data_IF_076387014365
#
_entry.id   IF_076387014365
#
_cell.length_a   1.000
_cell.length_b   1.000
_cell.length_c   1.000
_cell.angle_alpha   90.00
_cell.angle_beta   90.00
_cell.angle_gamma   90.00
#
_symmetry.space_group_name_H-M   'P 1'
#
loop_
_entity.id
_entity.type
_entity.pdbx_description
1 polymer ?
#
# COMPACT_ATOMS: atom_id res chain seq x y z
N UNK A 1 -5.01 -6.19 7.50
CA UNK A 1 -5.54 -7.14 6.51
C UNK A 1 -5.17 -6.29 5.07
N UNK A 2 -4.69 -7.15 4.85
CA UNK A 2 -4.63 -7.20 3.52
C UNK A 2 -4.48 -8.88 2.80
N UNK A 3 -5.52 -9.95 2.52
CA UNK A 3 -4.92 -11.40 2.80
C UNK A 3 -5.28 -11.58 0.85
N UNK A 4 -3.93 -11.18 0.29
CA UNK A 4 -3.63 -11.57 -1.18
C UNK A 4 -3.47 -13.32 -1.68
N UNK A 5 -3.59 -13.62 -0.54
CA UNK A 5 -3.42 -15.60 -0.79
C UNK A 5 -4.80 -15.62 0.05
N UNK A 6 -5.91 -14.99 0.03
CA UNK A 6 -7.29 -15.42 -0.12
C UNK A 6 -8.06 -15.53 -1.32
N UNK A 7 -7.81 -14.67 -2.37
CA UNK A 7 -8.20 -14.72 -3.64
C UNK A 7 -7.99 -15.55 -4.84
N UNK A 8 -8.65 -15.74 -5.08
CA UNK A 8 -8.50 -17.09 -6.38
C UNK A 8 -7.64 -16.36 -7.66
N UNK A 9 -6.33 -17.26 -7.78
CA UNK A 9 -5.56 -16.59 -8.57
C UNK A 9 -5.92 -15.95 -10.11
N UNK A 10 -6.39 -17.17 -11.09
CA UNK A 10 -7.00 -17.06 -12.08
C UNK A 10 -7.98 -15.81 -12.27
N UNK A 11 -8.35 -15.19 -11.33
CA UNK A 11 -9.56 -14.33 -11.81
C UNK A 11 -8.74 -12.89 -11.87
N UNK A 12 -7.37 -12.65 -11.47
CA UNK A 12 -6.56 -11.72 -12.04
C UNK A 12 -6.74 -11.41 -13.29
N UNK A 13 -6.30 -12.42 -13.94
CA UNK A 13 -6.62 -12.59 -15.79
C UNK A 13 -7.66 -11.63 -16.40
N UNK A 14 -8.78 -12.00 -15.65
CA UNK A 14 -10.25 -11.26 -16.31
C UNK A 14 -10.06 -9.61 -16.05
N UNK A 15 -8.98 -8.76 -15.32
CA UNK A 15 -9.41 -7.60 -15.52
C UNK A 15 -8.75 -7.13 -16.76
N UNK A 16 -10.01 -6.43 -17.11
CA UNK A 16 -9.37 -5.84 -18.32
C UNK A 16 -8.90 -4.64 -18.56
N UNK A 17 -9.66 -3.33 -17.50
CA UNK A 17 -9.29 -2.01 -17.23
C UNK A 17 -8.32 -1.89 -16.63
N UNK A 18 -6.74 -0.82 -16.90
CA UNK A 18 -6.26 0.16 -16.08
C UNK A 18 -6.43 -0.52 -14.84
N UNK A 19 -5.52 -0.97 -14.20
CA UNK A 19 -4.44 -1.52 -12.72
C UNK A 19 -3.53 -0.84 -11.92
N UNK A 20 -3.31 -0.02 -10.73
CA UNK A 20 -2.33 0.28 -10.02
C UNK A 20 -2.64 -0.47 -8.73
N UNK A 21 -1.30 -1.16 -8.49
CA UNK A 21 -1.02 -1.74 -6.74
C UNK A 21 0.27 -1.00 -6.68
N UNK A 22 0.12 -0.58 -5.16
CA UNK A 22 0.99 0.16 -4.49
C UNK A 22 1.26 -0.67 -3.28
N UNK A 23 2.28 -1.02 -2.97
CA UNK A 23 2.72 -1.98 -1.68
C UNK A 23 3.39 -0.70 -0.90
N UNK A 24 2.99 -1.32 0.31
CA UNK A 24 3.59 -0.55 1.56
C UNK A 24 4.73 -0.97 2.26
N UNK A 25 5.89 -0.90 2.45
CA UNK A 25 7.37 -1.47 2.52
C UNK A 25 7.84 -2.09 2.00
N UNK A 26 9.47 -2.39 2.49
CA UNK A 26 10.52 -2.99 1.53
C UNK A 26 10.19 -4.49 1.11
N UNK A 27 10.28 -4.82 -0.45
CA UNK A 27 10.38 -5.72 -0.99
C UNK A 27 11.38 -6.69 -0.21
N UNK A 28 11.09 -7.89 0.17
CA UNK A 28 11.40 -9.06 0.77
C UNK A 28 11.13 -8.92 1.62
N UNK A 29 10.92 -7.48 2.89
CA UNK A 29 10.27 -7.42 4.22
C UNK A 29 8.44 -7.13 4.55
N UNK A 30 7.38 -7.09 3.33
CA UNK A 30 6.35 -7.05 2.83
C UNK A 30 6.16 -8.15 3.24
N UNK A 31 5.34 -8.50 4.66
CA UNK A 31 4.53 -9.99 4.73
C UNK A 31 3.33 -10.65 3.61
N UNK A 32 4.20 -12.06 3.84
CA UNK A 32 3.14 -12.64 2.70
C UNK A 32 1.57 -12.48 1.89
N UNK A 33 1.08 -11.93 3.19
CA UNK A 33 -0.78 -12.01 3.27
C UNK A 33 -0.53 -10.34 2.72
N UNK A 34 0.33 -9.78 2.64
CA UNK A 34 0.35 -8.45 2.16
C UNK A 34 1.00 -7.91 0.57
N UNK A 35 1.60 -9.23 -0.03
CA UNK A 35 2.73 -9.19 -0.80
C UNK A 35 1.84 -9.51 -2.11
N UNK A 36 2.17 -8.19 -2.93
CA UNK A 36 1.47 -8.08 -4.25
C UNK A 36 1.58 -8.22 -6.04
N UNK A 37 3.20 -8.37 -5.43
CA UNK A 37 3.80 -8.61 -6.59
C UNK A 37 3.41 -9.42 -7.42
N UNK A 38 3.06 -10.95 -7.17
CA UNK A 38 2.98 -12.07 -8.00
C UNK A 38 1.41 -11.35 -8.55
N UNK A 39 -0.31 -10.88 -7.61
CA UNK A 39 -1.05 -10.36 -8.20
C UNK A 39 -0.87 -9.49 -9.75
N UNK A 40 -0.01 -8.69 -9.36
CA UNK A 40 0.44 -7.24 -10.46
C UNK A 40 1.12 -8.35 -11.47
N UNK A 41 1.89 -9.05 -11.64
CA UNK A 41 2.13 -10.29 -12.75
C UNK A 41 0.83 -10.99 -13.52
N UNK A 42 -0.03 -11.03 -12.40
CA UNK A 42 -1.01 -11.72 -13.40
C UNK A 42 -2.39 -11.12 -13.72
N UNK A 43 -2.63 -9.65 -13.58
CA UNK A 43 -3.63 -8.79 -14.22
C UNK A 43 -2.95 -8.38 -15.26
N UNK A 44 -3.00 -8.35 -16.78
CA UNK A 44 -2.33 -7.83 -17.89
C UNK A 44 -2.22 -6.45 -18.24
N UNK A 45 -2.93 -5.45 -17.14
CA UNK A 45 -2.47 -3.87 -17.46
C UNK A 45 -2.28 -3.64 -16.31
N UNK A 46 -1.91 -3.98 -15.39
CA UNK A 46 -1.00 -3.43 -13.98
C UNK A 46 -0.15 -2.67 -14.14
N UNK A 47 -0.34 -1.84 -13.31
CA UNK A 47 1.75 -0.52 -12.39
C UNK A 47 1.79 -1.36 -11.29
N UNK A 48 2.83 -2.04 -10.94
CA UNK A 48 3.48 -2.04 -9.81
C UNK A 48 4.57 -1.24 -9.08
N UNK A 49 4.64 -0.60 -7.88
CA UNK A 49 5.32 0.24 -7.34
C UNK A 49 5.37 -0.11 -5.85
N UNK A 50 6.09 0.50 -5.10
CA UNK A 50 6.07 0.27 -3.90
C UNK A 50 6.34 1.42 -3.30
N UNK A 51 6.11 1.38 -1.99
CA UNK A 51 6.69 2.77 -0.62
C UNK A 51 7.15 2.25 0.24
N UNK A 52 8.44 2.05 0.12
CA UNK A 52 9.84 1.56 0.65
C UNK A 52 9.57 1.21 2.24
N UNK A 53 10.04 2.51 2.63
CA UNK A 53 9.94 3.02 3.85
C UNK A 53 8.72 3.02 4.79
N UNK A 54 7.43 3.20 3.99
CA UNK A 54 5.96 2.77 4.52
C UNK A 54 5.76 1.17 5.36
N UNK A 55 5.33 1.46 6.13
CA UNK A 55 4.73 0.65 6.99
C UNK A 55 3.36 -0.16 6.36
N UNK A 56 2.65 -1.67 6.80
CA UNK A 56 1.70 -1.77 6.63
C UNK A 56 0.36 -0.93 7.20
N UNK A 57 0.66 -0.62 8.08
CA UNK A 57 0.06 0.67 9.19
C UNK A 57 -0.06 1.83 8.73
N UNK A 58 1.11 1.98 7.99
CA UNK A 58 1.03 3.68 6.86
C UNK A 58 -0.40 4.08 5.80
N UNK A 59 -0.64 2.85 5.68
CA UNK A 59 -2.16 2.88 4.97
C UNK A 59 -3.48 3.10 6.04
N UNK A 60 -3.60 3.22 7.58
CA UNK A 60 -4.39 3.70 8.16
C UNK A 60 -4.52 5.15 7.77
N UNK A 61 -5.30 6.04 9.23
CA UNK A 61 -4.91 7.32 9.70
C UNK A 61 -4.11 8.30 9.72
N UNK A 62 -3.89 8.87 10.19
CA UNK A 62 -2.81 10.00 11.33
C UNK A 62 -2.86 9.49 12.66
N UNK A 63 -1.48 9.16 12.80
CA UNK A 63 -1.59 9.04 14.19
C UNK A 63 -1.75 9.60 15.16
N UNK A 64 -3.19 10.16 16.21
CA UNK A 64 -2.75 11.08 17.41
C UNK A 64 -1.60 11.02 17.90
N UNK A 65 -1.51 12.57 18.43
CA UNK A 65 -0.35 12.71 19.29
C UNK A 65 -0.06 11.50 20.77
N UNK A 66 0.69 11.05 21.09
CA UNK A 66 1.14 10.32 21.66
C UNK A 66 0.72 8.52 21.72
N UNK A 67 0.59 8.13 20.50
CA UNK A 67 -0.03 7.02 20.29
C UNK A 67 1.34 5.70 20.01
N UNK A 68 2.09 6.07 19.42
CA UNK A 68 3.46 5.22 19.51
C UNK A 68 3.47 4.67 20.68
N UNK A 69 3.92 5.99 21.87
CA UNK A 69 3.96 5.29 23.15
C UNK A 69 3.34 5.33 23.86
N UNK A 70 1.89 5.16 23.48
CA UNK A 70 0.97 4.46 24.15
C UNK A 70 0.85 2.77 23.93
N UNK A 71 0.71 2.74 22.42
CA UNK A 71 0.91 1.33 21.94
C UNK A 71 2.06 0.56 22.29
N UNK A 72 3.58 1.01 22.39
CA UNK A 72 4.50 0.68 23.04
C UNK A 72 4.65 0.12 24.46
N UNK A 73 3.44 1.14 25.08
CA UNK A 73 3.20 1.06 26.68
C UNK A 73 2.08 0.00 26.95
N UNK A 74 1.31 -0.04 26.23
CA UNK A 74 -0.16 -1.66 25.83
C UNK A 74 0.52 -2.56 25.59
N UNK A 75 1.97 -2.82 24.92
CA UNK A 75 2.27 -3.64 24.02
C UNK A 75 1.71 -4.25 23.57
N UNK A 76 1.53 -3.19 22.19
CA UNK A 76 0.07 -3.64 20.99
C UNK A 76 0.76 -4.45 20.08
N UNK A 77 1.68 -5.29 20.09
CA UNK A 77 2.37 -6.01 19.66
C UNK A 77 3.03 -5.23 18.55
N UNK A 78 2.63 -5.40 17.20
CA UNK A 78 3.51 -4.97 16.30
C UNK A 78 3.09 -3.03 16.30
N UNK A 79 4.61 -2.63 15.77
CA UNK A 79 4.91 -1.30 15.99
C UNK A 79 4.07 -0.63 15.12
N UNK A 80 2.83 -0.05 15.75
CA UNK A 80 2.05 1.20 14.93
C UNK A 80 2.37 2.19 15.59
N UNK A 81 2.29 3.24 14.07
CA UNK A 81 2.54 4.91 14.34
C UNK A 81 3.91 5.23 14.48
N UNK A 82 4.89 3.55 14.07
CA UNK A 82 6.08 4.34 13.76
C UNK A 82 6.53 4.35 11.97
N UNK A 83 6.03 5.00 11.20
CA UNK A 83 5.94 5.13 10.18
C UNK A 83 7.13 5.72 9.36
N UNK A 84 7.37 5.12 8.15
CA UNK A 84 8.14 5.82 6.98
C UNK A 84 9.85 5.71 6.85
N UNK A 85 10.43 5.55 7.97
CA UNK A 85 11.41 5.71 8.64
C UNK A 85 12.52 6.81 8.55
N UNK A 86 11.95 7.55 8.97
CA UNK A 86 11.94 9.22 9.41
C UNK A 86 10.78 10.16 8.44
N UNK A 87 10.16 9.60 7.42
CA UNK A 87 8.88 9.94 6.85
C UNK A 87 7.61 10.24 8.05
N UNK A 88 6.80 11.17 8.09
CA UNK A 88 5.88 11.27 8.88
C UNK A 88 4.46 10.42 8.22
N UNK A 89 3.49 9.57 8.61
CA UNK A 89 2.76 9.00 8.27
C UNK A 89 2.13 10.04 6.80
N UNK A 90 1.82 11.49 7.39
CA UNK A 90 1.19 12.57 6.44
C UNK A 90 2.26 12.94 5.19
N UNK A 91 3.27 12.38 5.47
CA UNK A 91 4.38 12.55 3.94
C UNK A 91 3.90 11.23 2.99
N UNK A 92 3.59 10.17 3.72
CA UNK A 92 3.56 8.82 2.97
C UNK A 92 1.86 8.98 2.34
N UNK A 93 0.71 9.75 3.01
CA UNK A 93 -0.11 9.96 2.39
C UNK A 93 -0.28 11.11 1.20
N UNK A 94 0.67 11.80 1.44
CA UNK A 94 0.79 12.94 0.20
C UNK A 94 1.42 12.22 -1.14
N UNK A 95 2.18 11.51 -0.60
CA UNK A 95 3.06 10.29 -1.60
C UNK A 95 1.65 9.46 -2.30
N UNK A 96 0.91 8.40 -1.50
CA UNK A 96 0.02 7.95 -2.17
C UNK A 96 -0.87 8.88 -2.84
N UNK A 97 -1.30 10.12 -2.17
CA UNK A 97 -2.47 10.76 -3.02
C UNK A 97 -1.54 11.29 -4.35
N UNK A 98 -0.46 11.76 -4.72
CA UNK A 98 0.06 11.69 -6.05
C UNK A 98 -0.30 10.67 -6.94
N UNK A 99 0.77 9.50 -6.45
CA UNK A 99 0.50 8.26 -7.22
C UNK A 99 -0.86 7.71 -7.34
N UNK A 100 -2.18 7.86 -6.70
CA UNK A 100 -3.58 7.83 -7.24
C UNK A 100 -4.04 8.55 -8.16
N UNK A 101 -3.55 9.87 -7.97
CA UNK A 101 -3.91 11.59 -8.74
C UNK A 101 -3.68 10.80 -9.85
N UNK A 102 -2.08 10.94 -10.24
CA UNK A 102 -1.58 10.29 -11.11
C UNK A 102 -1.51 8.86 -12.80
N UNK A 103 -2.18 8.10 -11.78
CA UNK A 103 -2.99 6.72 -12.23
C UNK A 103 -4.35 6.80 -12.76
N UNK A 104 -5.20 7.61 -11.94
CA UNK A 104 -6.23 8.09 -12.21
C UNK A 104 -6.07 9.13 -13.89
N UNK A 105 -5.19 10.49 -13.47
CA UNK A 105 -4.92 10.81 -14.91
C UNK A 105 -4.79 10.11 -16.02
N UNK A 106 -3.62 9.37 -16.04
CA UNK A 106 -3.51 8.09 -17.05
C UNK A 106 -4.77 7.62 -17.74
N UNK A 107 -5.58 6.73 -16.83
CA UNK A 107 -6.60 5.83 -17.23
C UNK A 107 -7.59 6.29 -17.96
N UNK A 108 -7.64 7.88 -16.79
CA UNK A 108 -8.99 8.40 -17.19
C UNK A 108 -9.53 9.79 -18.03
N UNK A 109 -7.95 9.54 -18.99
CA UNK A 109 -7.59 11.04 -19.82
C UNK A 109 -9.12 11.26 -20.42
N UNK A 110 -9.98 11.90 -20.86
CA UNK A 110 -11.09 12.01 -21.61
C UNK A 110 -10.25 12.41 -22.89
N UNK A 111 -10.00 11.94 -23.85
CA UNK A 111 -9.97 12.19 -25.47
C UNK A 111 -10.87 13.30 -25.77
N UNK A 112 -9.35 14.48 -25.72
CA UNK A 112 -10.29 16.12 -26.16
C UNK A 112 -11.54 15.68 -27.02
#
# INVERSE_FOLDING_TARGET
PAPVDVFEFNSFSRISIPFELVNLGRPGKIPLTAQADKIAKAIPNAAYSTIEDASHYSMFGECKPGAAELAEAEQVGDPICMDGRGRTRREIHAKLINMVTAAFSRALKANP
#
